data_IF_103058773839
#
_entry.id   IF_103058773839
#
_cell.length_a   1.000
_cell.length_b   1.000
_cell.length_c   1.000
_cell.angle_alpha   90.00
_cell.angle_beta   90.00
_cell.angle_gamma   90.00
#
_symmetry.space_group_name_H-M   'P 1'
#
loop_
_entity.id
_entity.type
_entity.pdbx_description
1 polymer ?
#
# COMPACT_ATOMS: atom_id res chain seq x y z
N UNK A 1 3.18 -26.93 20.34
CA UNK A 1 2.09 -27.04 18.89
C UNK A 1 2.70 -26.08 17.76
N UNK A 2 3.00 -26.50 16.57
CA UNK A 2 2.86 -25.84 15.41
C UNK A 2 1.25 -25.30 15.03
N UNK A 3 1.31 -24.56 14.80
CA UNK A 3 -0.26 -23.87 14.32
C UNK A 3 -0.60 -24.37 13.36
N UNK A 4 -1.76 -25.02 12.39
CA UNK A 4 -2.08 -25.21 11.68
C UNK A 4 -1.70 -24.85 9.93
N UNK A 5 -1.29 -23.27 10.36
CA UNK A 5 -0.64 -22.29 9.26
C UNK A 5 0.78 -22.99 8.98
N UNK A 6 1.61 -23.16 10.25
CA UNK A 6 2.50 -23.28 10.15
C UNK A 6 2.73 -24.70 9.22
N UNK A 7 1.57 -25.79 9.33
CA UNK A 7 1.82 -27.49 8.77
C UNK A 7 1.36 -27.24 7.41
N UNK A 8 0.52 -26.52 7.45
CA UNK A 8 0.21 -26.04 6.11
C UNK A 8 1.24 -25.45 4.65
N UNK A 9 2.50 -24.43 5.14
CA UNK A 9 3.10 -23.53 5.02
C UNK A 9 4.41 -24.46 4.79
N UNK A 10 4.63 -25.45 5.95
CA UNK A 10 5.38 -26.27 5.78
C UNK A 10 4.90 -27.66 4.52
N UNK A 11 4.42 -27.74 4.45
CA UNK A 11 3.72 -29.06 3.46
C UNK A 11 3.90 -28.44 2.12
N UNK A 12 3.38 -26.72 2.12
CA UNK A 12 3.36 -26.21 0.88
C UNK A 12 5.60 -25.85 0.20
N UNK A 13 5.43 -25.56 0.55
CA UNK A 13 7.78 -25.68 0.90
C UNK A 13 8.04 -27.11 0.18
N UNK A 14 7.69 -28.09 1.68
CA UNK A 14 7.95 -29.36 1.18
C UNK A 14 8.13 -29.81 -0.29
N UNK A 15 6.61 -29.26 -0.69
CA UNK A 15 6.18 -29.86 -2.07
C UNK A 15 6.97 -29.06 -3.38
N UNK A 16 7.68 -28.35 -3.00
CA UNK A 16 8.56 -26.90 -3.83
C UNK A 16 7.53 -26.12 -4.55
N UNK A 17 5.95 -26.05 -4.35
CA UNK A 17 5.34 -25.35 -5.06
C UNK A 17 5.94 -23.72 -4.93
N UNK A 18 6.78 -23.08 -3.62
CA UNK A 18 7.26 -21.72 -3.74
C UNK A 18 8.18 -21.55 -4.72
N UNK A 19 8.81 -22.67 -5.42
CA UNK A 19 9.88 -22.47 -6.27
C UNK A 19 9.20 -22.18 -7.57
N UNK A 20 8.25 -22.63 -8.04
CA UNK A 20 7.54 -22.67 -9.54
C UNK A 20 7.16 -21.72 -10.06
N UNK A 21 6.97 -20.48 -9.05
CA UNK A 21 6.61 -19.05 -9.67
C UNK A 21 7.50 -18.33 -9.12
N UNK A 22 7.60 -17.09 -10.25
CA UNK A 22 8.43 -15.84 -9.45
C UNK A 22 7.25 -15.14 -8.96
N UNK A 23 7.16 -15.32 -7.74
CA UNK A 23 6.22 -14.32 -6.61
C UNK A 23 6.47 -13.56 -6.48
N UNK A 24 7.77 -12.84 -6.78
CA UNK A 24 8.06 -11.26 -6.84
C UNK A 24 6.86 -10.60 -7.75
N UNK A 25 7.18 -10.76 -8.96
CA UNK A 25 6.91 -10.32 -10.05
C UNK A 25 4.88 -10.80 -10.51
N UNK A 26 5.02 -12.05 -9.76
CA UNK A 26 3.32 -12.27 -9.57
C UNK A 26 2.54 -11.37 -8.47
N UNK A 27 2.99 -11.04 -7.33
CA UNK A 27 2.25 -10.56 -6.60
C UNK A 27 2.49 -8.87 -6.81
N UNK A 28 3.54 -8.20 -7.67
CA UNK A 28 3.94 -7.12 -8.22
C UNK A 28 2.61 -6.86 -9.13
N UNK A 29 2.16 -7.85 -10.32
CA UNK A 29 1.52 -7.27 -10.80
C UNK A 29 0.14 -7.20 -10.34
N UNK A 30 -0.63 -8.58 -9.16
CA UNK A 30 -1.62 -8.80 -9.12
C UNK A 30 -2.08 -7.55 -8.45
N UNK A 31 -1.31 -7.39 -6.99
CA UNK A 31 -1.93 -6.06 -6.63
C UNK A 31 -1.52 -4.91 -7.11
N UNK A 32 -0.53 -4.58 -7.91
CA UNK A 32 -0.75 -3.42 -8.78
C UNK A 32 -2.10 -3.43 -9.22
N UNK A 33 -2.55 -4.30 -10.18
CA UNK A 33 -4.07 -4.27 -10.93
C UNK A 33 -5.10 -4.43 -9.94
N UNK A 34 -5.36 -5.05 -9.19
CA UNK A 34 -6.02 -5.20 -8.23
C UNK A 34 -6.46 -4.02 -7.14
N UNK A 35 -5.64 -3.12 -7.15
CA UNK A 35 -5.79 -2.11 -6.17
C UNK A 35 -6.47 -0.97 -7.31
N UNK A 36 -5.70 -0.65 -8.50
CA UNK A 36 -5.77 -0.03 -9.10
C UNK A 36 -7.20 -0.06 -9.72
N UNK A 37 -7.51 -1.24 -9.74
CA UNK A 37 -9.05 -1.72 -10.30
C UNK A 37 -10.47 -1.26 -9.19
N UNK A 38 -9.85 -0.66 -7.98
CA UNK A 38 -10.70 -0.10 -7.24
C UNK A 38 -10.97 1.18 -7.31
N UNK A 39 -10.21 1.75 -7.75
CA UNK A 39 -10.05 2.73 -8.23
C UNK A 39 -10.41 3.48 -9.87
N UNK A 40 -10.82 2.82 -10.57
CA UNK A 40 -12.12 2.61 -11.42
C UNK A 40 -10.70 2.38 -12.72
N UNK A 41 -9.42 1.66 -12.45
CA UNK A 41 -8.72 1.25 -13.46
C UNK A 41 -9.27 -0.07 -14.02
N UNK A 42 -8.95 -0.41 -15.90
CA UNK A 42 -9.46 -1.06 -16.86
C UNK A 42 -7.98 -2.22 -16.59
N UNK A 43 -7.23 -1.71 -16.40
CA UNK A 43 -5.83 -2.20 -17.08
C UNK A 43 -5.68 -4.17 -16.19
N UNK A 44 -5.39 -5.17 -17.34
CA UNK A 44 -5.18 -6.05 -16.61
C UNK A 44 -3.55 -6.71 -16.58
N UNK A 45 -3.69 -7.77 -15.32
CA UNK A 45 -2.47 -8.40 -15.42
C UNK A 45 -1.35 -7.81 -16.17
N UNK A 46 -2.01 -9.06 -17.14
CA UNK A 46 -1.25 -8.90 -18.63
C UNK A 46 -0.70 -7.86 -19.17
N UNK A 47 -2.05 -6.59 -19.37
CA UNK A 47 -1.20 -5.26 -19.72
C UNK A 47 -0.37 -4.82 -18.92
N UNK A 48 -0.25 -5.07 -17.36
CA UNK A 48 0.54 -4.52 -16.48
C UNK A 48 2.03 -4.96 -17.32
N UNK A 49 2.17 -6.47 -17.23
CA UNK A 49 3.29 -7.23 -17.00
C UNK A 49 3.88 -6.63 -18.55
N UNK A 50 3.09 -6.15 -19.42
CA UNK A 50 3.70 -5.80 -20.73
C UNK A 50 4.04 -4.33 -20.32
N UNK A 51 3.64 -3.47 -19.82
CA UNK A 51 4.15 -1.85 -20.20
C UNK A 51 5.33 -2.21 -18.71
N UNK A 52 5.29 -2.95 -17.61
CA UNK A 52 6.09 -2.44 -17.05
C UNK A 52 6.99 -3.80 -17.54
N UNK A 53 7.38 -4.65 -17.77
CA UNK A 53 8.42 -5.47 -18.65
C UNK A 53 9.02 -4.52 -19.77
N UNK A 54 8.22 -4.37 -20.59
CA UNK A 54 8.88 -3.47 -22.02
C UNK A 54 9.02 -2.08 -22.33
N UNK A 55 8.62 -1.63 -21.03
CA UNK A 55 8.09 -0.09 -21.33
C UNK A 55 6.90 0.52 -22.39
N UNK A 56 5.84 -0.46 -22.39
CA UNK A 56 4.85 -0.23 -24.17
C UNK A 56 3.81 0.22 -23.33
N UNK A 57 3.34 1.75 -23.39
CA UNK A 57 2.41 2.64 -23.51
C UNK A 57 1.13 1.39 -23.85
N UNK A 58 0.27 1.34 -23.56
CA UNK A 58 -1.39 0.45 -23.84
C UNK A 58 -2.11 1.21 -24.63
N UNK A 59 -2.47 0.58 -25.85
CA UNK A 59 -3.16 1.15 -26.69
C UNK A 59 -4.84 1.09 -26.03
N UNK A 60 -5.58 2.15 -26.47
CA UNK A 60 -6.88 2.48 -26.09
C UNK A 60 -7.19 1.78 -24.47
N UNK A 61 -6.07 2.24 -23.45
CA UNK A 61 -6.02 2.83 -22.06
C UNK A 61 -5.73 4.77 -21.86
N UNK A 62 -6.21 4.82 -21.23
CA UNK A 62 -6.04 6.52 -20.98
C UNK A 62 -4.65 6.86 -20.15
N UNK A 63 -4.26 7.68 -20.28
CA UNK A 63 -3.08 8.02 -19.81
C UNK A 63 -3.10 8.02 -18.13
N UNK A 64 -4.34 7.99 -17.44
CA UNK A 64 -4.62 8.56 -16.23
C UNK A 64 -4.84 6.61 -15.24
N UNK A 65 -5.22 6.13 -16.35
CA UNK A 65 -4.99 4.32 -15.87
C UNK A 65 -3.47 4.13 -15.94
N UNK A 66 -2.64 4.18 -17.01
CA UNK A 66 -1.52 3.97 -17.30
C UNK A 66 -0.19 4.35 -15.51
N UNK A 67 -0.96 5.52 -15.99
CA UNK A 67 -0.40 6.70 -14.74
C UNK A 67 -0.38 6.09 -13.25
N UNK A 68 -1.76 5.55 -12.82
CA UNK A 68 -1.86 5.15 -11.41
C UNK A 68 -1.13 3.88 -11.33
N UNK A 69 -1.19 3.22 -12.33
CA UNK A 69 -0.37 2.02 -12.44
C UNK A 69 1.01 1.87 -11.67
N UNK A 70 1.80 2.66 -12.55
CA UNK A 70 3.02 2.88 -12.60
C UNK A 70 3.64 3.98 -11.73
N UNK A 71 2.91 4.47 -11.23
CA UNK A 71 2.79 5.41 -9.61
C UNK A 71 2.82 4.13 -8.57
N UNK A 72 1.64 3.51 -8.50
CA UNK A 72 1.48 2.56 -7.65
C UNK A 72 3.07 1.26 -7.61
N UNK A 73 3.33 1.18 -8.55
CA UNK A 73 4.30 0.20 -8.89
C UNK A 73 5.95 0.67 -8.00
N UNK A 74 5.67 1.76 -8.38
CA UNK A 74 6.86 3.05 -7.95
C UNK A 74 7.00 3.14 -6.41
N UNK A 75 5.63 3.14 -5.98
CA UNK A 75 5.27 3.30 -4.35
C UNK A 75 5.75 1.93 -4.02
N UNK A 76 5.14 0.51 -4.33
CA UNK A 76 5.33 -0.66 -4.17
C UNK A 76 6.83 -1.50 -3.99
N UNK A 77 7.93 -1.09 -5.07
CA UNK A 77 9.36 -1.20 -4.92
C UNK A 77 9.65 -0.36 -3.86
N UNK A 78 9.67 0.73 -3.57
CA UNK A 78 9.90 1.39 -2.64
C UNK A 78 9.57 1.05 -1.25
N UNK A 79 8.93 0.67 -0.79
CA UNK A 79 7.78 -0.10 0.35
C UNK A 79 8.71 -1.64 0.65
N UNK A 80 9.23 -2.05 -0.69
CA UNK A 80 10.20 -3.36 -0.68
C UNK A 80 11.13 -3.01 -0.08
N UNK A 81 11.92 -1.98 -0.87
CA UNK A 81 13.16 -1.96 -0.14
C UNK A 81 13.52 -1.23 0.99
N UNK A 82 12.32 -0.39 1.82
CA UNK A 82 12.01 -0.18 3.48
C UNK A 82 11.90 -1.84 3.92
N UNK A 83 11.10 -2.20 3.49
CA UNK A 83 10.81 -3.89 3.98
C UNK A 83 11.92 -4.73 4.15
N UNK A 84 13.09 -4.71 3.03
CA UNK A 84 14.02 -5.59 2.97
C UNK A 84 15.16 -4.62 3.66
N UNK A 85 15.19 -3.58 4.26
CA UNK A 85 16.24 -2.80 5.27
C UNK A 85 15.84 -3.04 6.75
N UNK A 86 14.29 -3.62 6.53
CA UNK A 86 14.12 -3.62 8.13
C UNK A 86 14.01 -2.19 8.67
N UNK A 87 13.56 -1.38 7.51
CA UNK A 87 13.57 -0.04 8.09
C UNK A 87 12.41 0.40 8.94
N UNK A 88 12.41 1.28 9.78
CA UNK A 88 10.76 1.45 10.83
C UNK A 88 9.81 2.36 10.15
N UNK A 89 8.85 2.12 10.15
CA UNK A 89 7.71 2.81 9.39
C UNK A 89 7.91 4.33 10.16
N UNK A 90 7.42 5.51 9.41
CA UNK A 90 7.49 6.94 9.83
C UNK A 90 6.22 7.38 9.18
N UNK A 91 6.37 8.64 9.61
CA UNK A 91 5.23 9.62 9.11
C UNK A 91 6.15 9.95 7.39
N UNK A 92 7.26 10.37 7.85
CA UNK A 92 8.01 11.04 6.40
C UNK A 92 8.24 9.63 5.29
N UNK A 93 8.19 8.18 5.73
CA UNK A 93 8.11 7.08 4.48
C UNK A 93 6.88 7.24 4.21
N UNK A 94 5.69 7.12 4.79
CA UNK A 94 4.24 6.79 4.51
C UNK A 94 3.96 8.15 3.76
N UNK A 95 4.60 9.27 4.01
CA UNK A 95 4.19 10.48 2.83
C UNK A 95 5.09 9.86 1.87
N UNK A 96 6.10 9.61 1.69
CA UNK A 96 7.16 9.57 0.62
C UNK A 96 5.99 8.13 0.09
N UNK A 97 5.81 7.49 0.36
CA UNK A 97 5.01 6.12 -0.40
C UNK A 97 3.64 6.64 -1.00
N UNK A 98 2.82 7.56 0.00
CA UNK A 98 1.60 8.49 -1.01
C UNK A 98 2.03 9.51 -1.92
N UNK A 99 2.98 10.49 -1.92
CA UNK A 99 3.69 11.06 -3.01
C UNK A 99 4.14 10.35 -3.85
N UNK A 100 4.51 8.78 -4.21
CA UNK A 100 4.99 7.95 -4.95
C UNK A 100 3.54 7.77 -5.70
N UNK A 101 3.09 6.93 -4.95
CA UNK A 101 1.34 6.44 -5.57
C UNK A 101 0.44 7.67 -5.93
N UNK A 102 0.46 8.75 -5.50
CA UNK A 102 0.08 10.22 -6.31
C UNK A 102 0.74 10.84 -7.61
N UNK A 103 2.23 10.39 -7.89
CA UNK A 103 3.07 11.27 -8.20
C UNK A 103 2.12 12.04 -9.66
N UNK A 104 1.26 11.33 -10.81
CA UNK A 104 1.26 12.14 -11.44
C UNK A 104 -0.61 11.74 -11.83
N UNK A 105 -1.23 11.71 -10.58
CA UNK A 105 -2.46 11.22 -10.76
C UNK A 105 -3.02 12.48 -9.40
N UNK A 106 -2.20 12.80 -8.62
CA UNK A 106 -2.53 13.28 -7.46
C UNK A 106 -3.28 14.95 -7.70
N UNK A 107 -3.37 15.61 -6.90
CA UNK A 107 -4.56 16.93 -6.89
C UNK A 107 -3.84 17.56 -6.08
N UNK A 108 -3.84 19.00 -6.25
CA UNK A 108 -3.30 20.55 -5.41
C UNK A 108 -5.05 20.68 -4.82
N UNK A 109 -5.71 20.17 -3.33
CA UNK A 109 -6.58 20.74 -2.69
C UNK A 109 -6.35 22.51 -1.85
N UNK A 110 -7.02 23.00 -2.41
CA UNK A 110 -7.16 24.75 -1.77
C UNK A 110 -8.30 24.67 -0.58
N UNK A 111 -7.77 25.03 0.35
CA UNK A 111 -8.53 24.96 1.90
C UNK A 111 -8.29 26.38 2.63
N UNK A 112 -9.29 26.50 3.03
CA UNK A 112 -9.12 27.93 4.30
C UNK A 112 -7.96 27.72 5.23
N UNK A 113 -7.26 26.38 5.70
CA UNK A 113 -6.15 26.64 6.12
C UNK A 113 -4.91 26.27 5.19
N UNK A 114 -4.78 26.52 4.41
CA UNK A 114 -3.90 26.64 3.41
C UNK A 114 -4.00 24.98 2.24
N UNK A 115 -3.23 25.05 1.36
CA UNK A 115 -3.26 24.35 0.71
C UNK A 115 -2.70 22.55 0.64
N UNK A 116 -3.33 21.38 0.06
CA UNK A 116 -2.24 20.77 0.18
C UNK A 116 -2.22 20.07 -1.14
N UNK A 117 -1.32 19.06 -1.26
CA UNK A 117 -1.28 18.40 -2.61
C UNK A 117 -0.87 16.71 -2.18
N UNK A 118 -1.56 16.16 -3.11
CA UNK A 118 -1.68 14.40 -2.82
C UNK A 118 -0.38 13.93 -3.90
N UNK A 119 0.07 14.68 -4.47
CA UNK A 119 1.16 14.08 -5.26
C UNK A 119 2.37 14.28 -4.55
N UNK A 120 2.30 14.91 -3.47
CA UNK A 120 3.57 15.57 -2.50
C UNK A 120 3.39 14.80 -1.25
N UNK A 121 2.23 13.93 -0.88
CA UNK A 121 1.95 12.92 -0.32
C UNK A 121 1.66 14.30 1.31
N UNK A 122 0.90 14.97 0.79
CA UNK A 122 0.61 16.01 2.04
C UNK A 122 -0.73 15.46 3.07
N UNK A 123 -0.09 15.45 4.19
CA UNK A 123 -1.93 14.75 4.77
C UNK A 123 -2.85 16.35 4.67
N UNK A 124 -4.01 15.56 4.30
CA UNK A 124 -4.89 16.33 4.27
C UNK A 124 -5.20 17.39 5.01
N UNK A 125 -6.00 18.53 5.03
CA UNK A 125 -6.36 19.69 5.71
C UNK A 125 -7.88 19.64 5.94
N UNK A 126 -8.67 18.61 5.53
CA UNK A 126 -10.19 18.76 5.32
C UNK A 126 -10.87 17.24 5.72
N UNK A 127 -11.83 17.31 6.20
CA UNK A 127 -12.43 16.03 6.04
C UNK A 127 -12.92 15.49 5.16
N UNK A 128 -13.06 13.98 5.24
CA UNK A 128 -13.27 13.59 4.49
C UNK A 128 -13.89 12.42 4.19
N UNK A 129 -15.53 11.64 3.32
CA UNK A 129 -16.14 10.46 3.68
C UNK A 129 -15.78 9.19 2.34
N UNK A 130 -15.82 8.21 3.00
CA UNK A 130 -16.01 7.92 1.69
C UNK A 130 -17.13 7.20 0.82
N UNK A 131 -16.99 8.26 -0.17
CA UNK A 131 -18.22 8.34 -0.96
C UNK A 131 -19.64 9.11 -0.51
N UNK A 132 -20.35 9.71 -1.69
CA UNK A 132 -21.70 10.39 -1.12
C UNK A 132 -21.92 9.57 0.01
N UNK A 133 -22.59 10.68 0.76
CA UNK A 133 -23.49 9.73 1.89
C UNK A 133 -22.58 8.72 3.04
N UNK A 134 -21.27 8.33 2.55
CA UNK A 134 -20.61 7.36 3.49
C UNK A 134 -19.97 7.63 4.64
N UNK A 135 -19.35 6.53 5.03
CA UNK A 135 -18.44 7.15 6.55
C UNK A 135 -17.78 8.04 6.54
N UNK A 136 -17.72 8.88 7.85
CA UNK A 136 -16.59 9.87 7.72
C UNK A 136 -15.67 9.42 8.37
N UNK A 137 -14.21 9.60 7.64
CA UNK A 137 -13.13 9.23 8.42
C UNK A 137 -12.65 9.95 9.30
N UNK A 138 -11.42 9.65 10.18
CA UNK A 138 -10.96 10.54 11.26
C UNK A 138 -11.07 12.22 10.99
N UNK A 139 -11.09 13.00 11.70
CA UNK A 139 -10.74 14.38 11.59
C UNK A 139 -9.94 14.75 10.85
N UNK A 140 -8.94 15.61 10.06
CA UNK A 140 -8.43 15.67 9.79
C UNK A 140 -7.08 16.17 10.71
N UNK A 141 -7.41 17.11 11.72
CA UNK A 141 -6.59 17.68 12.72
C UNK A 141 -6.15 16.64 13.71
N UNK A 142 -6.92 15.53 13.47
CA UNK A 142 -6.24 14.16 14.35
C UNK A 142 -5.30 13.24 14.05
N UNK A 143 -5.26 13.73 12.43
CA UNK A 143 -4.42 13.12 11.67
C UNK A 143 -2.76 12.70 11.63
N UNK A 144 -2.73 13.89 12.04
CA UNK A 144 -1.07 13.93 12.52
C UNK A 144 -0.54 13.17 13.68
N UNK A 145 -1.10 13.31 14.57
CA UNK A 145 -0.85 12.79 15.55
C UNK A 145 -1.10 11.52 16.32
N UNK A 146 -2.15 10.92 15.20
CA UNK A 146 -2.91 9.47 14.95
C UNK A 146 -1.73 8.69 14.27
N UNK A 147 -1.14 9.32 13.21
CA UNK A 147 -0.13 8.84 12.24
C UNK A 147 1.18 8.34 13.32
N UNK A 148 1.43 8.93 13.98
CA UNK A 148 2.95 9.31 14.46
C UNK A 148 2.39 8.09 15.87
N UNK A 149 1.59 8.02 16.51
CA UNK A 149 1.10 7.09 17.72
C UNK A 149 0.91 5.44 16.61
N UNK A 150 0.72 5.87 15.00
CA UNK A 150 0.15 4.55 14.36
C UNK A 150 1.75 4.08 14.34
N UNK A 151 2.60 4.57 13.78
CA UNK A 151 4.25 4.68 13.35
C UNK A 151 4.22 4.07 15.09
N UNK A 152 4.39 4.67 15.60
CA UNK A 152 5.19 4.01 17.03
C UNK A 152 4.80 2.68 17.40
N UNK A 153 3.83 2.53 17.91
CA UNK A 153 3.18 1.27 18.12
C UNK A 153 3.49 0.29 17.11
N UNK A 154 3.17 0.55 15.78
CA UNK A 154 3.76 -0.31 14.96
C UNK A 154 5.20 -1.19 14.68
N UNK A 155 6.12 0.16 14.65
CA UNK A 155 7.44 -0.47 14.95
C UNK A 155 7.73 -1.42 16.40
N UNK A 156 7.25 -0.72 17.49
CA UNK A 156 7.15 -1.64 18.84
C UNK A 156 6.45 -3.27 18.36
N UNK A 157 5.91 -3.07 17.82
CA UNK A 157 5.61 -4.71 17.28
C UNK A 157 6.26 -5.36 16.33
N UNK A 158 6.38 -4.66 15.43
CA UNK A 158 7.57 -5.54 14.26
C UNK A 158 8.90 -5.50 14.99
N UNK A 159 9.54 -4.79 16.12
CA UNK A 159 10.70 -5.00 16.71
C UNK A 159 10.49 -6.34 17.85
N UNK A 160 9.49 -7.08 17.99
CA UNK A 160 9.03 -7.93 18.45
C UNK A 160 8.87 -9.23 17.47
N UNK A 161 8.99 -9.20 15.92
CA UNK A 161 8.40 -9.83 15.14
C UNK A 161 9.45 -11.71 15.33
N UNK A 162 10.36 -11.51 15.71
CA UNK A 162 10.90 -13.01 15.79
C UNK A 162 10.51 -13.72 16.80
N UNK A 163 9.37 -13.02 17.87
CA UNK A 163 8.98 -13.50 18.53
C UNK A 163 7.84 -14.09 18.67
N UNK A 164 7.17 -14.04 17.42
CA UNK A 164 5.59 -14.04 17.07
C UNK A 164 5.47 -14.77 16.63
N UNK A 165 4.14 -15.75 16.95
CA UNK A 165 4.07 -17.25 15.15
C UNK A 165 3.68 -16.46 14.16
N UNK A 166 3.10 -17.00 13.14
CA UNK A 166 3.15 -16.95 11.61
C UNK A 166 1.67 -16.29 11.84
N UNK A 167 0.45 -16.56 12.14
CA UNK A 167 -0.76 -16.07 12.81
C UNK A 167 -0.48 -14.71 13.11
N UNK A 168 0.21 -14.80 14.42
CA UNK A 168 0.35 -13.22 15.29
C UNK A 168 0.69 -12.23 14.03
N UNK A 169 1.80 -12.33 13.09
CA UNK A 169 2.26 -11.92 12.01
C UNK A 169 1.21 -11.25 11.15
N UNK A 170 0.36 -12.14 10.44
CA UNK A 170 -0.67 -11.88 9.52
C UNK A 170 -1.83 -11.62 10.42
N UNK A 171 -2.26 -11.10 11.61
CA UNK A 171 -2.99 -10.51 12.19
C UNK A 171 -2.49 -9.16 12.66
N UNK A 172 -1.27 -9.30 12.49
CA UNK A 172 -0.64 -7.62 12.89
C UNK A 172 -0.54 -7.24 11.48
N UNK A 173 -0.41 -7.74 10.58
CA UNK A 173 -0.12 -7.04 9.20
C UNK A 173 -1.96 -6.31 9.07
N UNK A 174 -2.93 -7.23 9.16
CA UNK A 174 -3.96 -7.05 8.99
C UNK A 174 -4.45 -5.39 9.66
N UNK A 175 -4.17 -5.79 11.28
CA UNK A 175 -4.46 -4.80 12.29
C UNK A 175 -3.45 -3.38 11.71
N UNK A 176 -2.47 -3.79 11.32
CA UNK A 176 -2.15 -2.05 10.66
C UNK A 176 -2.56 -1.80 9.03
N UNK A 177 -2.98 -2.84 8.53
CA UNK A 177 -3.65 -2.04 7.26
C UNK A 177 -5.32 -1.60 8.21
N UNK A 178 -5.90 -2.08 8.37
CA UNK A 178 -6.97 -1.53 9.16
C UNK A 178 -6.88 -0.10 9.92
N UNK A 179 -5.62 0.21 10.59
CA UNK A 179 -5.42 0.97 11.35
C UNK A 179 -5.11 2.31 10.51
N UNK A 180 -4.74 2.38 9.36
CA UNK A 180 -3.94 3.26 8.41
C UNK A 180 -4.94 3.36 7.95
N UNK A 181 -6.19 2.76 7.15
CA UNK A 181 -7.25 3.08 6.30
C UNK A 181 -8.07 3.83 6.91
N UNK A 182 -8.47 3.70 8.87
CA UNK A 182 -9.42 4.45 9.29
C UNK A 182 -8.76 5.69 10.16
N UNK A 183 -7.32 6.00 9.85
CA UNK A 183 -6.82 7.19 9.84
C UNK A 183 -7.07 7.93 8.14
N UNK A 184 -6.73 7.05 7.57
CA UNK A 184 -7.05 7.88 6.14
C UNK A 184 -6.12 9.00 5.96
N UNK A 185 -4.99 9.37 5.96
CA UNK A 185 -3.68 10.32 6.34
C UNK A 185 -3.78 11.45 4.67
#
# INVERSE_FOLDING_TARGET
MKSKLEELVGRYRALGIDQQLDYDKFYLYSIITHSTAIEGSTITELENQIMFDNGIALKGKSLIEQNMNLDLKAAYERALVFARQHSDVTVERLKELSALTMKNTGTVYHTMLGDFSSANGDLRLLNVTAGVGGKSYMSFNKVPSRLEQFCDNLNVLRHEADKKSMQELYDMSFDAHFNLVTIHP
#
